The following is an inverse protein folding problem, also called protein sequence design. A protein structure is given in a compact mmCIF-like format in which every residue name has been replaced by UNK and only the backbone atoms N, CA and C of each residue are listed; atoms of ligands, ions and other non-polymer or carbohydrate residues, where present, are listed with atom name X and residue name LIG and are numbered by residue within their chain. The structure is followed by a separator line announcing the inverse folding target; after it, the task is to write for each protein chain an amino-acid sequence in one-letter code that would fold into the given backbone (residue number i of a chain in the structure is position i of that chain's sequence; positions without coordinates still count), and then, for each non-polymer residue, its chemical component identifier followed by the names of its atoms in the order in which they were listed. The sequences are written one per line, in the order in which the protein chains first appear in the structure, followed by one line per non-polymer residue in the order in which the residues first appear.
data_IF_437600074905
#
_entry.id   IF_437600074905
#
_cell.length_a   1.000
_cell.length_b   1.000
_cell.length_c   1.000
_cell.angle_alpha   90.00
_cell.angle_beta   90.00
_cell.angle_gamma   90.00
#
_symmetry.space_group_name_H-M   'P 1'
#
loop_
_entity.id
_entity.type
_entity.pdbx_description
1 polymer ?
#
# COMPACT_ATOMS: atom_id res chain seq x y z
N UNK A 1 5.61 -5.99 13.22
CA UNK A 1 4.49 -5.96 12.29
C UNK A 1 4.33 -6.38 11.10
N UNK A 2 5.61 -6.06 10.53
CA UNK A 2 5.45 -7.33 9.02
C UNK A 2 5.23 -8.54 9.18
N UNK A 3 5.94 -8.99 10.39
CA UNK A 3 5.75 -11.24 10.07
C UNK A 3 3.96 -11.20 10.22
N UNK A 4 3.16 -10.07 11.57
CA UNK A 4 1.91 -10.36 11.18
C UNK A 4 1.07 -10.09 10.57
N UNK A 5 1.31 -9.28 9.46
CA UNK A 5 0.72 -8.68 8.41
C UNK A 5 0.87 -9.55 7.40
N UNK A 6 1.92 -10.01 7.08
CA UNK A 6 2.79 -11.37 6.01
C UNK A 6 1.69 -12.79 6.32
N UNK A 7 1.76 -12.87 7.79
CA UNK A 7 0.95 -14.10 8.33
C UNK A 7 -0.71 -13.70 7.55
N UNK A 8 -1.35 -12.70 7.95
CA UNK A 8 -2.07 -12.69 7.62
C UNK A 8 -2.82 -12.69 6.22
N UNK A 9 -2.00 -12.04 5.86
CA UNK A 9 -2.15 -12.26 4.10
C UNK A 9 -1.93 -13.49 3.41
N UNK A 10 -0.73 -14.23 4.04
CA UNK A 10 -0.71 -15.78 3.65
C UNK A 10 -2.10 -16.36 4.09
N UNK A 11 -3.35 -16.28 5.12
CA UNK A 11 -4.23 -17.31 5.44
C UNK A 11 -5.57 -16.80 4.92
N UNK A 12 -5.51 -14.97 4.42
CA UNK A 12 -6.21 -14.22 3.51
C UNK A 12 -6.03 -13.60 2.45
N UNK A 13 -5.13 -13.77 1.30
CA UNK A 13 -4.55 -13.21 0.44
C UNK A 13 -6.20 -11.94 0.24
N UNK A 14 -6.44 -11.05 0.13
CA UNK A 14 -7.52 -10.20 -0.09
C UNK A 14 -6.91 -8.59 -0.31
N UNK A 15 -7.63 -8.10 -1.20
CA UNK A 15 -7.05 -6.59 -1.39
C UNK A 15 -7.15 -5.60 -0.18
N UNK A 16 -8.26 -5.98 0.73
CA UNK A 16 -8.55 -5.68 1.91
C UNK A 16 -7.16 -5.95 3.22
N UNK A 17 -6.44 -7.33 3.23
CA UNK A 17 -5.80 -7.52 4.03
C UNK A 17 -4.78 -6.58 3.42
N UNK A 18 -4.11 -6.81 2.41
CA UNK A 18 -2.82 -5.92 1.58
C UNK A 18 -3.19 -4.12 1.66
N UNK A 19 -4.35 -3.73 1.91
CA UNK A 19 -4.64 -2.21 2.21
C UNK A 19 -4.41 -2.21 3.90
N UNK A 20 -5.19 -3.00 4.87
CA UNK A 20 -4.82 -2.59 5.48
C UNK A 20 -2.94 -2.64 6.32
N UNK A 21 -2.44 -3.60 5.62
CA UNK A 21 -1.11 -3.68 5.99
C UNK A 21 0.12 -2.56 5.41
N UNK A 22 -0.64 -1.75 4.33
CA UNK A 22 -0.13 -1.09 3.56
C UNK A 22 -0.20 0.54 4.67
N UNK A 23 -1.40 0.27 4.79
CA UNK A 23 -1.50 1.70 6.05
C UNK A 23 -0.81 1.63 7.38
N UNK A 24 -0.54 0.43 7.49
CA UNK A 24 -0.13 -0.13 8.85
C UNK A 24 1.66 0.38 8.45
N UNK A 25 1.92 -0.09 7.45
CA UNK A 25 3.53 0.35 7.08
C UNK A 25 3.86 1.56 6.99
N UNK A 26 2.43 2.54 6.66
CA UNK A 26 2.65 3.95 6.33
C UNK A 26 2.41 4.80 7.26
N UNK A 27 1.80 4.13 8.24
CA UNK A 27 2.11 4.70 9.81
C UNK A 27 3.63 4.86 10.28
N UNK A 28 4.59 3.73 10.14
CA UNK A 28 5.40 3.67 10.49
C UNK A 28 6.86 4.12 9.54
N UNK A 29 6.48 4.93 8.50
CA UNK A 29 7.37 5.48 7.86
C UNK A 29 8.01 4.47 6.64
N UNK A 30 7.40 3.15 6.42
CA UNK A 30 7.65 1.98 5.91
C UNK A 30 7.83 2.15 4.26
N UNK A 31 8.36 3.33 3.54
CA UNK A 31 7.49 3.67 2.19
C UNK A 31 7.71 2.29 1.38
N UNK A 32 9.03 1.67 1.49
CA UNK A 32 9.02 0.80 0.68
C UNK A 32 8.01 -0.65 1.03
N UNK A 33 8.35 -1.20 2.03
CA UNK A 33 6.75 -2.18 2.59
C UNK A 33 5.20 -1.58 1.99
N UNK A 34 5.02 -0.06 2.09
CA UNK A 34 3.60 0.63 1.93
C UNK A 34 3.63 -0.05 0.53
N UNK A 35 4.69 0.30 -0.23
CA UNK A 35 4.49 0.13 -2.16
C UNK A 35 4.10 -0.69 -2.23
N UNK A 36 5.00 -2.18 -1.84
CA UNK A 36 4.97 -3.18 -2.04
C UNK A 36 3.27 -4.23 -1.32
N UNK A 37 3.21 -3.56 -0.36
CA UNK A 37 1.55 -4.19 0.11
C UNK A 37 0.50 -3.43 -0.73
N UNK A 38 0.72 -1.90 -1.48
CA UNK A 38 -0.01 -1.22 -2.47
C UNK A 38 -0.44 -2.07 -3.72
N UNK A 39 0.96 -2.75 -4.13
CA UNK A 39 1.06 -3.61 -5.43
C UNK A 39 0.62 -5.04 -5.23
N UNK A 40 0.30 -5.47 -3.79
CA UNK A 40 -0.74 -6.88 -3.79
C UNK A 40 -2.13 -6.66 -3.60
N UNK A 41 -2.40 -5.40 -3.06
CA UNK A 41 -3.70 -5.23 -3.44
C UNK A 41 -4.16 -5.09 -4.73
N UNK A 42 -3.73 -4.72 -5.57
CA UNK A 42 -3.71 -4.33 -7.29
C UNK A 42 -3.69 -5.38 -7.17
N UNK A 43 -2.99 -6.94 -7.67
CA UNK A 43 -2.87 -8.13 -7.61
C UNK A 43 -3.95 -8.75 -7.42
N UNK A 44 -4.50 -8.57 -6.34
CA UNK A 44 -6.00 -9.55 -5.82
C UNK A 44 -7.14 -8.44 -6.02
N UNK A 45 -7.02 -7.75 -7.02
CA UNK A 45 -8.67 -6.84 -7.63
C UNK A 45 -8.71 -5.84 -7.12
N UNK A 46 -7.92 -4.59 -6.25
CA UNK A 46 -8.30 -3.18 -6.46
C UNK A 46 -8.21 -2.60 -7.52
N UNK A 47 -9.34 -2.05 -7.45
CA UNK A 47 -9.39 -1.96 -9.07
C UNK A 47 -9.27 -0.09 -9.11
N UNK A 48 -9.28 0.66 -8.43
CA UNK A 48 -8.96 2.10 -8.40
C UNK A 48 -7.82 2.24 -6.76
N UNK A 49 -6.44 2.20 -7.27
CA UNK A 49 -5.50 2.95 -6.35
C UNK A 49 -5.57 4.31 -5.99
N UNK A 50 -5.62 5.11 -7.44
CA UNK A 50 -5.79 6.31 -7.27
C UNK A 50 -6.38 6.87 -5.99
N UNK A 51 -7.97 6.93 -5.68
CA UNK A 51 -8.95 7.18 -4.58
C UNK A 51 -8.10 6.59 -3.37
N UNK A 52 -7.14 5.41 -3.41
CA UNK A 52 -7.05 5.12 -1.91
C UNK A 52 -5.51 5.88 -1.75
N UNK A 53 -4.58 6.12 -3.05
CA UNK A 53 -3.47 6.56 -2.86
C UNK A 53 -3.70 8.29 -2.16
N UNK A 54 -4.99 8.99 -2.40
CA UNK A 54 -4.97 10.14 -2.08
C UNK A 54 -5.23 10.38 -0.51
N UNK A 55 -5.90 9.08 -0.14
CA UNK A 55 -5.87 9.20 1.83
C UNK A 55 -5.19 9.48 2.25
N UNK A 56 -5.44 10.55 3.58
CA UNK A 56 -4.11 10.80 4.21
C UNK A 56 -3.40 9.58 5.34
N UNK A 57 -3.99 8.59 5.36
CA UNK A 57 -3.19 7.30 5.53
C UNK A 57 -1.62 7.24 5.31
N UNK A 58 -1.45 8.09 3.51
CA UNK A 58 -0.37 7.84 3.17
C UNK A 58 0.66 9.26 3.33
N UNK A 59 -0.27 10.26 3.91
CA UNK A 59 0.36 11.60 4.15
C UNK A 59 1.60 11.39 5.58
N UNK A 60 2.45 10.57 5.99
CA UNK A 60 3.55 10.06 6.44
C UNK A 60 4.71 10.11 5.65
N UNK A 61 4.48 9.07 4.50
CA UNK A 61 5.10 8.72 3.67
C UNK A 61 5.44 9.56 2.24
N UNK A 62 4.05 10.41 1.96
CA UNK A 62 3.73 11.10 0.57
C UNK A 62 4.98 12.11 0.01
N UNK A 63 5.80 12.37 0.76
CA UNK A 63 7.00 12.66 0.45
C UNK A 63 8.28 12.23 0.24
N UNK A 64 8.18 10.92 0.50
CA UNK A 64 9.69 10.03 -0.25
C UNK A 64 9.47 9.65 -1.93
N UNK A 65 10.70 9.40 -1.65
CA UNK A 65 10.89 9.12 -3.28
C UNK A 65 10.55 7.80 -3.98
N UNK A 66 10.17 6.84 -3.48
CA UNK A 66 9.21 5.58 -3.42
C UNK A 66 8.17 6.03 -3.37
N UNK A 67 7.98 6.39 -2.58
CA UNK A 67 6.20 6.84 -3.00
C UNK A 67 5.87 7.81 -3.93
N UNK A 68 6.14 8.58 -4.37
CA UNK A 68 5.75 9.17 -5.10
C UNK A 68 6.42 8.74 -6.57
N UNK A 69 7.48 8.08 -7.15
CA UNK A 69 7.38 7.53 -8.39
C UNK A 69 6.51 6.41 -7.95
N UNK A 70 5.69 5.42 -7.28
CA UNK A 70 4.78 4.72 -7.05
C UNK A 70 3.32 5.75 -7.63
N UNK A 71 3.29 7.08 -7.51
CA UNK A 71 2.40 7.96 -7.45
C UNK A 71 2.25 8.15 -9.16
N UNK A 72 3.13 8.41 -9.24
CA UNK A 72 3.56 8.93 -11.00
C UNK A 72 3.27 7.59 -12.29
N UNK A 73 3.87 6.37 -11.34
CA UNK A 73 3.36 5.15 -12.22
C UNK A 73 1.86 4.74 -12.17
N UNK A 74 0.92 5.53 -11.36
CA UNK A 74 -0.62 5.17 -11.34
C UNK A 74 -1.62 6.03 -11.24
N UNK A 75 -0.74 7.16 -11.95
CA UNK A 75 -1.60 8.32 -11.75
C UNK A 75 -1.85 8.79 -13.46
N UNK A 76 -1.27 8.03 -14.59
CA UNK A 76 -1.37 8.14 -16.15
C UNK A 76 -2.32 6.76 -16.80
N UNK A 77 -2.73 6.65 -15.76
CA UNK A 77 -4.04 5.45 -16.33
C UNK A 77 -5.22 6.26 -16.99
#
# INVERSE_FOLDING_TARGET
MEEIGESCFQVMPTKEVALRNAYACAALPKDKPTVGWLKAAFLEGLEDLTEVLKGAKFDPIRQSEAFKKFLELNSEE
#
